data_IF_878117390395
#
_entry.id   IF_878117390395
#
_cell.length_a   1.000
_cell.length_b   1.000
_cell.length_c   1.000
_cell.angle_alpha   90.00
_cell.angle_beta   90.00
_cell.angle_gamma   90.00
#
_symmetry.space_group_name_H-M   'P 1'
#
loop_
_entity.id
_entity.type
_entity.pdbx_description
1 polymer ?
#
# COMPACT_ATOMS: atom_id res chain seq x y z
N UNK A 1 14.10 -3.80 28.92
CA UNK A 1 14.27 -3.66 27.76
C UNK A 1 13.74 -4.75 26.80
N UNK A 2 13.00 -4.59 26.06
CA UNK A 2 11.61 -5.58 25.43
C UNK A 2 12.45 -6.18 23.94
N UNK A 3 12.43 -7.26 24.02
CA UNK A 3 12.22 -8.15 22.90
C UNK A 3 11.36 -7.94 21.58
N UNK A 4 11.33 -7.98 20.72
CA UNK A 4 10.28 -7.73 19.22
C UNK A 4 9.19 -8.91 19.51
N UNK A 5 9.68 -10.36 20.60
CA UNK A 5 8.67 -10.82 20.83
C UNK A 5 7.58 -10.32 21.83
N UNK A 6 7.99 -9.91 22.95
CA UNK A 6 7.23 -9.10 23.84
C UNK A 6 6.25 -8.06 23.61
N UNK A 7 7.02 -7.00 22.48
CA UNK A 7 6.45 -5.70 21.75
C UNK A 7 5.21 -6.36 20.92
N UNK A 8 5.42 -7.37 20.05
CA UNK A 8 4.54 -7.64 19.34
C UNK A 8 2.93 -8.37 20.32
N UNK A 9 3.49 -9.41 21.08
CA UNK A 9 2.74 -9.80 21.70
C UNK A 9 1.25 -8.29 22.79
N UNK A 10 2.27 -7.58 23.60
CA UNK A 10 1.72 -6.47 23.84
C UNK A 10 0.84 -5.86 22.82
N UNK A 11 1.17 -5.39 21.68
CA UNK A 11 0.22 -5.15 20.62
C UNK A 11 -0.69 -5.78 20.40
N UNK A 12 -0.90 -6.96 20.00
CA UNK A 12 -1.56 -8.03 19.69
C UNK A 12 -2.92 -7.55 21.42
N UNK A 13 -2.34 -8.21 22.27
CA UNK A 13 -3.15 -7.61 23.09
C UNK A 13 -3.90 -6.16 23.65
N UNK A 14 -3.05 -5.04 23.14
CA UNK A 14 -3.81 -3.95 22.86
C UNK A 14 -4.68 -3.55 22.07
N UNK A 15 -4.46 -3.94 20.77
CA UNK A 15 -5.49 -4.53 19.76
C UNK A 15 -6.25 -5.08 19.75
N UNK A 16 -6.71 -6.35 20.54
CA UNK A 16 -7.55 -7.29 20.95
C UNK A 16 -8.29 -6.57 21.92
N UNK A 17 -7.95 -5.65 22.81
CA UNK A 17 -8.72 -4.76 23.69
C UNK A 17 -9.16 -4.05 23.64
N UNK A 18 -8.97 -3.05 22.21
CA UNK A 18 -9.56 -1.93 21.49
C UNK A 18 -10.67 -2.59 20.54
N UNK A 19 -11.04 -3.88 20.40
CA UNK A 19 -12.22 -4.50 19.15
C UNK A 19 -11.09 -4.35 17.67
N UNK A 20 -9.75 -4.30 17.44
CA UNK A 20 -9.13 -4.14 16.27
C UNK A 20 -8.66 -5.51 16.07
N UNK A 21 -8.14 -5.67 14.55
CA UNK A 21 -7.30 -6.71 14.30
C UNK A 21 -6.06 -6.97 14.64
N UNK A 22 -5.90 -7.81 15.92
CA UNK A 22 -4.66 -8.85 16.45
C UNK A 22 -3.75 -8.44 15.58
N UNK A 23 -4.08 -8.93 14.02
CA UNK A 23 -2.45 -9.58 13.25
C UNK A 23 -2.30 -8.59 12.83
N UNK A 24 -2.34 -7.38 12.65
CA UNK A 24 -1.95 -5.85 12.24
C UNK A 24 -0.63 -5.46 13.61
N UNK A 25 -0.53 -5.88 14.21
CA UNK A 25 0.80 -5.86 15.39
C UNK A 25 1.84 -6.26 15.03
N UNK A 26 1.82 -7.62 14.55
CA UNK A 26 2.76 -8.46 14.21
C UNK A 26 3.00 -8.31 12.47
N UNK A 27 1.93 -7.79 11.80
CA UNK A 27 2.70 -7.10 10.31
C UNK A 27 2.90 -5.90 10.41
N UNK A 28 2.80 -4.67 11.07
CA UNK A 28 3.32 -3.78 11.92
C UNK A 28 5.05 -4.07 11.65
N UNK A 29 5.25 -4.69 12.87
CA UNK A 29 6.74 -4.87 13.28
C UNK A 29 7.37 -5.55 12.33
N UNK A 30 6.57 -6.78 11.57
CA UNK A 30 7.60 -7.16 9.67
C UNK A 30 7.91 -6.11 8.88
N UNK A 31 6.81 -4.50 9.16
CA UNK A 31 7.05 -3.89 8.53
C UNK A 31 8.71 -3.03 8.94
N UNK A 32 7.94 -2.53 10.31
CA UNK A 32 9.42 -1.66 10.62
C UNK A 32 10.81 -2.27 10.57
N UNK A 33 11.00 -3.59 10.63
CA UNK A 33 12.35 -4.25 10.69
C UNK A 33 12.74 -4.58 9.23
N UNK A 34 11.75 -4.55 8.42
CA UNK A 34 12.21 -4.43 6.97
C UNK A 34 12.59 -3.29 6.05
N UNK A 35 11.84 -2.70 6.68
CA UNK A 35 12.89 -0.63 6.56
C UNK A 35 14.10 -0.57 6.96
N UNK A 36 14.34 -1.74 8.46
CA UNK A 36 15.67 -1.17 8.88
C UNK A 36 16.95 -2.63 8.58
N UNK A 37 16.57 -3.57 7.14
CA UNK A 37 16.74 -4.96 6.98
C UNK A 37 17.09 -5.42 8.14
N UNK A 38 16.45 -5.46 9.47
CA UNK A 38 16.21 -6.49 10.21
C UNK A 38 15.64 -8.01 9.79
N UNK A 39 16.27 -9.04 9.70
CA UNK A 39 15.18 -10.53 9.81
C UNK A 39 14.30 -10.55 11.05
N UNK A 40 13.41 -10.23 11.30
CA UNK A 40 12.25 -10.50 12.77
C UNK A 40 12.40 -11.51 12.84
N UNK A 41 11.99 -12.77 12.13
CA UNK A 41 12.01 -14.76 12.62
C UNK A 41 13.69 -14.98 13.15
N UNK A 42 14.52 -13.97 12.55
CA UNK A 42 15.77 -14.71 13.75
C UNK A 42 16.06 -13.94 14.82
N UNK A 43 15.50 -12.74 14.80
CA UNK A 43 15.51 -11.49 15.73
C UNK A 43 14.77 -11.51 17.15
N UNK A 44 13.21 -12.08 16.88
CA UNK A 44 12.39 -12.41 18.00
C UNK A 44 12.92 -12.50 19.77
N UNK A 45 13.85 -12.42 19.74
CA UNK A 45 14.18 -13.10 21.22
C UNK A 45 15.32 -11.98 21.35
N UNK A 46 15.92 -10.96 20.79
CA UNK A 46 16.70 -10.34 20.92
C UNK A 46 15.93 -9.06 21.38
N UNK A 47 16.71 -8.28 21.79
CA UNK A 47 16.10 -7.04 22.55
C UNK A 47 16.02 -6.18 20.92
N UNK A 48 14.76 -5.48 21.19
CA UNK A 48 14.24 -4.64 19.65
C UNK A 48 15.25 -2.81 19.81
N UNK A 49 15.37 -2.62 19.10
CA UNK A 49 16.12 -1.32 18.14
C UNK A 49 15.31 -0.28 19.37
N UNK A 50 15.52 0.85 19.73
CA UNK A 50 14.85 1.55 20.34
C UNK A 50 14.57 2.68 19.50
N UNK A 51 14.46 2.97 18.53
CA UNK A 51 13.83 3.69 17.69
C UNK A 51 12.18 3.07 17.10
N UNK A 52 12.81 1.61 16.72
CA UNK A 52 11.82 0.63 16.04
C UNK A 52 10.35 0.41 17.20
N UNK A 53 11.10 0.76 18.62
CA UNK A 53 10.43 0.19 19.92
C UNK A 53 9.25 1.65 19.85
N UNK A 54 9.85 2.67 19.83
CA UNK A 54 9.33 3.93 19.98
C UNK A 54 8.43 4.09 19.01
N UNK A 55 8.51 3.70 17.43
CA UNK A 55 7.84 4.00 16.33
C UNK A 55 6.65 2.91 16.27
N UNK A 56 6.78 1.53 16.99
CA UNK A 56 5.81 0.80 17.10
C UNK A 56 4.78 0.98 18.27
N UNK A 57 5.67 1.18 19.31
CA UNK A 57 4.48 1.75 20.27
C UNK A 57 3.10 3.20 19.97
N UNK A 58 4.25 3.63 19.32
CA UNK A 58 3.55 5.03 18.53
C UNK A 58 2.20 4.66 17.63
N UNK A 59 2.31 3.52 16.52
CA UNK A 59 1.30 3.09 15.94
C UNK A 59 0.40 2.05 15.99
N UNK A 60 0.89 1.20 17.31
CA UNK A 60 0.20 0.51 17.79
C UNK A 60 -1.17 1.67 18.64
N UNK A 61 -0.39 2.76 19.08
CA UNK A 61 -1.25 3.62 19.83
C UNK A 61 -2.63 4.15 18.64
N UNK A 62 -2.31 4.67 17.39
CA UNK A 62 -2.57 5.10 16.63
C UNK A 62 -3.84 3.96 15.89
N UNK A 63 -3.25 2.79 15.82
CA UNK A 63 -4.20 1.62 15.46
C UNK A 63 -5.31 1.39 16.42
N UNK A 64 -5.16 1.33 18.34
CA UNK A 64 -5.85 1.24 19.31
C UNK A 64 -7.24 2.30 18.75
N UNK A 65 -7.27 3.74 18.09
CA UNK A 65 -7.75 4.57 18.18
C UNK A 65 -8.75 4.43 17.00
N UNK A 66 -8.10 3.12 16.33
CA UNK A 66 -9.41 3.22 14.93
C UNK A 66 -8.44 3.57 13.25
N UNK A 67 -7.37 3.87 13.80
CA UNK A 67 -6.62 3.74 12.13
C UNK A 67 -6.22 2.47 11.76
N UNK A 68 -6.33 2.54 10.43
CA UNK A 68 -5.97 1.28 9.48
C UNK A 68 -4.43 1.51 9.74
N UNK A 69 -3.52 0.46 9.75
CA UNK A 69 -2.21 -0.30 9.29
C UNK A 69 -1.96 0.42 8.01
N UNK A 70 -2.16 0.53 7.02
CA UNK A 70 -1.67 1.29 5.75
C UNK A 70 -1.30 2.54 5.76
N UNK A 71 -2.67 3.18 6.69
CA UNK A 71 -2.74 4.99 7.23
C UNK A 71 -1.15 4.83 7.97
N UNK A 72 -1.32 3.80 9.19
CA UNK A 72 -0.28 4.18 9.78
C UNK A 72 1.38 4.09 8.84
N UNK A 73 1.40 3.12 8.54
CA UNK A 73 2.80 2.59 7.76
C UNK A 73 2.96 4.28 6.36
N UNK A 74 1.82 4.44 6.03
CA UNK A 74 1.98 5.34 4.82
C UNK A 74 1.66 4.91 3.69
N UNK A 75 2.10 3.83 3.24
CA UNK A 75 1.47 3.03 2.32
C UNK A 75 0.85 1.81 2.26
N UNK A 76 0.68 1.11 1.13
CA UNK A 76 -0.08 -0.41 1.04
C UNK A 76 0.40 -0.79 -0.05
N UNK A 77 0.63 -2.16 0.04
CA UNK A 77 1.15 -3.20 -1.33
C UNK A 77 -0.31 -3.69 -1.85
N UNK A 78 0.46 -3.09 -3.15
CA UNK A 78 -1.11 -3.67 -4.17
C UNK A 78 0.16 -3.46 -5.76
N UNK A 79 -0.53 -5.43 -6.04
CA UNK A 79 0.09 -6.17 -7.33
C UNK A 79 1.49 -6.02 -7.07
N UNK A 80 2.32 -6.02 -6.00
CA UNK A 80 3.72 -6.15 -6.09
C UNK A 80 4.49 -4.22 -5.91
N UNK A 81 3.59 -3.67 -5.83
CA UNK A 81 3.65 -2.70 -5.57
C UNK A 81 3.30 -1.34 -4.61
N UNK A 82 4.41 -0.46 -3.74
CA UNK A 82 4.11 0.33 -3.03
C UNK A 82 3.37 1.56 -3.09
N UNK A 83 2.12 1.44 -2.87
CA UNK A 83 1.06 2.93 -2.87
C UNK A 83 0.92 3.80 -1.75
N UNK A 84 1.42 4.64 -2.33
CA UNK A 84 1.04 6.11 -1.15
C UNK A 84 -0.14 5.83 -0.33
N UNK A 85 -1.11 5.68 1.06
CA UNK A 85 -2.06 5.86 1.09
C UNK A 85 -2.04 6.99 2.67
N UNK A 86 -3.30 7.62 2.51
CA UNK A 86 -3.57 8.41 3.79
C UNK A 86 -5.08 8.70 4.01
N UNK A 87 -5.25 9.34 4.95
CA UNK A 87 -7.07 9.39 4.50
C UNK A 87 -7.57 10.14 3.21
N UNK A 88 -7.13 10.70 2.35
CA UNK A 88 -7.87 11.37 1.22
C UNK A 88 -7.93 10.36 0.24
N UNK A 89 -7.88 9.08 0.70
CA UNK A 89 -8.07 7.83 -0.31
C UNK A 89 -8.20 6.66 0.20
N UNK A 90 -8.93 5.24 -0.88
CA UNK A 90 -9.04 4.53 -0.01
C UNK A 90 -8.08 3.32 -0.10
N UNK A 91 -7.67 2.41 0.79
CA UNK A 91 -6.79 1.55 0.94
C UNK A 91 -7.15 0.86 -0.09
N UNK A 92 -6.14 0.49 -0.68
CA UNK A 92 -6.33 -0.33 -2.15
C UNK A 92 -6.67 -1.87 -1.91
N UNK A 93 -7.49 -2.80 -2.08
CA UNK A 93 -7.71 -4.55 -1.58
C UNK A 93 -7.35 -5.20 -2.47
N UNK A 94 -6.94 -6.27 -1.81
CA UNK A 94 -6.31 -7.28 -2.59
C UNK A 94 -7.60 -7.73 -3.15
N UNK A 95 -8.40 -7.73 -2.98
CA UNK A 95 -9.27 -8.22 -4.35
C UNK A 95 -9.55 -7.43 -5.62
N UNK A 96 -8.85 -6.64 -5.65
CA UNK A 96 -9.26 -5.65 -6.49
C UNK A 96 -7.96 -5.91 -7.62
N UNK A 97 -6.47 -6.50 -6.93
CA UNK A 97 -5.32 -7.15 -8.32
C UNK A 97 -6.37 -8.05 -8.99
N UNK A 98 -7.30 -8.51 -8.57
CA UNK A 98 -8.63 -9.29 -9.65
C UNK A 98 -8.43 -8.97 -11.09
N UNK A 99 -8.98 -7.94 -10.42
CA UNK A 99 -9.36 -7.03 -11.22
C UNK A 99 -8.71 -6.79 -12.71
N UNK A 100 -7.75 -6.33 -12.04
CA UNK A 100 -6.45 -5.90 -12.56
C UNK A 100 -5.56 -7.08 -13.31
N UNK A 101 -5.49 -8.43 -13.42
CA UNK A 101 -5.22 -9.50 -13.64
C UNK A 101 -6.23 -10.10 -14.66
N UNK A 102 -7.64 -9.77 -14.59
CA UNK A 102 -8.45 -9.96 -15.42
C UNK A 102 -8.07 -8.69 -16.68
N UNK A 103 -8.41 -7.62 -16.34
CA UNK A 103 -7.91 -6.51 -17.36
C UNK A 103 -6.34 -6.60 -18.39
N UNK A 104 -5.84 -7.19 -17.35
CA UNK A 104 -4.74 -7.46 -17.99
C UNK A 104 -4.62 -8.62 -19.25
N UNK A 105 -5.30 -9.95 -18.93
CA UNK A 105 -5.65 -11.09 -19.69
C UNK A 105 -6.73 -11.22 -20.66
N UNK A 106 -7.62 -10.09 -20.82
CA UNK A 106 -8.49 -9.39 -22.02
C UNK A 106 -7.52 -8.32 -22.83
N UNK A 107 -7.15 -7.35 -22.42
CA UNK A 107 -6.24 -6.88 -23.03
C UNK A 107 -5.22 -7.70 -24.58
N UNK A 108 -4.87 -8.68 -24.23
CA UNK A 108 -3.74 -9.56 -25.05
C UNK A 108 -4.97 -10.45 -26.16
N UNK A 109 -6.38 -10.62 -25.06
CA UNK A 109 -7.37 -11.45 -25.94
C UNK A 109 -7.77 -10.32 -27.40
N UNK A 110 -8.05 -9.10 -26.96
CA UNK A 110 -8.78 -8.17 -27.82
C UNK A 110 -7.72 -7.16 -28.45
N UNK A 111 -6.95 -6.97 -27.95
CA UNK A 111 -6.15 -5.72 -28.09
C UNK A 111 -4.68 -6.03 -28.83
N UNK A 112 -4.02 -7.12 -28.94
CA UNK A 112 -2.90 -7.81 -29.11
C UNK A 112 -2.49 -7.08 -30.37
N UNK A 113 -3.15 -6.70 -31.15
CA UNK A 113 -2.25 -6.19 -32.42
C UNK A 113 -2.48 -4.47 -32.30
N UNK A 114 -2.84 -3.87 -31.44
CA UNK A 114 -2.23 -2.35 -30.87
C UNK A 114 -1.53 -1.99 -30.19
N UNK A 115 -0.87 -0.78 -31.47
CA UNK A 115 0.81 -0.22 -30.78
C UNK A 115 0.34 0.42 -29.03
N UNK A 116 -0.85 0.82 -28.69
CA UNK A 116 -1.46 1.65 -27.94
C UNK A 116 -2.94 1.79 -27.54
N UNK A 117 -3.78 1.47 -26.35
CA UNK A 117 -4.61 1.65 -26.09
C UNK A 117 -5.01 2.75 -25.19
N UNK A 118 -5.82 3.46 -25.25
CA UNK A 118 -6.34 4.63 -23.88
C UNK A 118 -7.35 3.91 -23.07
N UNK A 119 -6.60 3.72 -21.77
CA UNK A 119 -7.22 3.59 -20.35
C UNK A 119 -7.91 4.66 -19.66
N UNK A 120 -9.30 4.46 -19.26
CA UNK A 120 -9.37 5.65 -18.19
C UNK A 120 -9.99 4.73 -16.68
N UNK A 121 -9.17 5.17 -15.95
CA UNK A 121 -9.31 5.07 -14.65
C UNK A 121 -10.18 5.82 -13.85
N UNK A 122 -11.08 5.57 -13.88
CA UNK A 122 -12.53 6.68 -13.37
C UNK A 122 -12.77 6.53 -11.68
N UNK A 123 -12.45 7.72 -10.67
CA UNK A 123 -12.32 7.54 -9.75
C UNK A 123 -11.55 6.99 -9.02
N UNK A 124 -10.00 7.42 -9.38
CA UNK A 124 -8.98 6.40 -9.57
C UNK A 124 -8.38 6.23 -7.85
N UNK A 125 -8.42 6.62 -7.10
CA UNK A 125 -7.93 6.90 -5.48
C UNK A 125 -6.32 7.07 -5.48
N UNK A 126 -6.10 6.68 -4.65
CA UNK A 126 -4.41 6.04 -4.76
C UNK A 126 -4.08 5.73 -6.28
N UNK A 127 -4.56 5.74 -7.31
CA UNK A 127 -3.87 5.84 -8.33
C UNK A 127 -3.20 4.07 -8.54
N UNK A 128 -4.22 2.97 -7.36
CA UNK A 128 -3.69 1.49 -7.81
C UNK A 128 -3.96 0.81 -9.04
N UNK A 129 -5.17 1.09 -9.71
CA UNK A 129 -5.45 0.04 -10.86
C UNK A 129 -4.72 0.79 -11.84
N UNK A 130 -5.06 2.13 -12.34
CA UNK A 130 -4.65 2.71 -13.44
C UNK A 130 -2.96 2.58 -13.20
N UNK A 131 -2.10 2.64 -12.52
CA UNK A 131 -0.96 2.97 -12.62
C UNK A 131 -0.67 1.76 -12.40
N UNK A 132 -1.10 0.52 -12.19
CA UNK A 132 -0.48 -0.78 -12.19
C UNK A 132 -0.60 -0.91 -13.49
N UNK A 133 -1.74 -1.20 -14.42
CA UNK A 133 -2.28 -1.30 -15.36
C UNK A 133 -1.56 -0.96 -16.43
N UNK A 134 -0.53 0.82 -16.14
CA UNK A 134 0.31 0.96 -17.12
C UNK A 134 1.93 0.68 -17.02
N UNK A 135 2.53 0.20 -15.61
CA UNK A 135 3.36 -0.75 -14.96
C UNK A 135 3.51 -2.29 -15.87
N UNK A 136 2.65 -2.92 -15.74
CA UNK A 136 2.49 -3.97 -16.44
C UNK A 136 2.47 -4.20 -18.07
N UNK A 137 1.45 -3.18 -18.56
CA UNK A 137 1.44 -2.94 -20.20
C UNK A 137 1.62 -1.38 -20.49
N UNK A 138 2.67 -1.25 -20.89
CA UNK A 138 3.36 0.02 -21.61
C UNK A 138 2.46 0.21 -22.64
N UNK A 139 1.73 -0.86 -22.98
CA UNK A 139 0.97 -0.28 -24.54
C UNK A 139 -0.09 0.47 -23.93
N UNK A 140 -0.35 0.77 -22.61
CA UNK A 140 -1.98 1.02 -22.11
C UNK A 140 -1.29 2.71 -21.50
N UNK A 141 -1.94 2.96 -22.46
CA UNK A 141 -1.94 5.09 -22.39
C UNK A 141 -3.12 5.31 -20.94
N UNK A 142 -2.65 5.65 -19.52
CA UNK A 142 -4.22 5.36 -18.65
C UNK A 142 -3.93 6.90 -18.45
N UNK A 143 -5.41 7.51 -18.72
CA UNK A 143 -6.01 8.55 -18.21
C UNK A 143 -6.23 8.19 -16.73
N UNK A 144 -6.23 8.67 -15.85
CA UNK A 144 -6.75 8.38 -14.30
C UNK A 144 -7.44 10.18 -13.93
N UNK A 145 -8.53 9.75 -13.47
CA UNK A 145 -9.40 10.35 -13.19
C UNK A 145 -10.05 11.12 -11.33
N UNK A 146 -9.96 12.00 -10.63
CA UNK A 146 -10.85 11.79 -9.33
C UNK A 146 -11.68 13.13 -9.37
N UNK A 147 -12.87 12.97 -8.82
CA UNK A 147 -13.48 14.25 -7.89
C UNK A 147 -12.30 15.27 -7.09
N UNK A 148 -11.72 14.06 -6.32
CA UNK A 148 -11.00 14.54 -5.08
C UNK A 148 -9.19 15.14 -5.69
N UNK A 149 -9.16 16.65 -5.65
CA UNK A 149 -7.59 17.07 -5.68
C UNK A 149 -6.25 16.23 -5.14
N UNK A 150 -6.93 15.92 -3.67
CA UNK A 150 -5.91 15.03 -2.77
C UNK A 150 -5.33 14.21 -2.86
N UNK A 151 -6.67 13.15 -3.52
CA UNK A 151 -6.20 12.27 -3.96
C UNK A 151 -5.36 12.19 -5.28
N UNK A 152 -6.13 12.81 -5.94
CA UNK A 152 -4.74 12.56 -7.25
C UNK A 152 -3.71 13.39 -7.18
N UNK A 153 -3.32 13.84 -5.86
CA UNK A 153 -2.09 14.37 -5.33
C UNK A 153 -1.33 13.13 -4.66
N UNK A 154 -1.94 12.54 -3.68
CA UNK A 154 -1.63 11.04 -3.61
C UNK A 154 -1.19 9.95 -5.12
N UNK A 155 -1.80 9.88 -5.77
CA UNK A 155 -1.79 9.22 -6.71
C UNK A 155 -0.57 9.42 -7.52
N UNK A 156 -0.39 10.92 -7.47
CA UNK A 156 1.43 11.44 -7.97
C UNK A 156 2.42 10.70 -7.44
N UNK A 157 2.09 9.79 -6.35
CA UNK A 157 3.53 9.77 -5.23
C UNK A 157 3.56 8.48 -4.53
N UNK A 158 3.76 7.36 -5.38
CA UNK A 158 4.30 6.14 -5.51
C UNK A 158 5.67 6.34 -5.23
N UNK A 159 5.58 5.02 -3.79
CA UNK A 159 7.50 4.58 -3.35
C UNK A 159 7.65 3.75 -4.54
N UNK A 160 8.98 4.10 -4.72
CA UNK A 160 10.43 2.97 -5.31
C UNK A 160 9.83 2.98 -6.66
N UNK A 161 8.83 3.58 -7.57
CA UNK A 161 9.05 3.19 -9.02
C UNK A 161 9.92 4.59 -9.27
N UNK A 162 10.29 4.47 -9.91
CA UNK A 162 11.34 5.55 -10.75
C UNK A 162 10.26 6.28 -11.50
N UNK A 163 10.12 7.77 -11.63
CA UNK A 163 9.65 8.52 -12.14
C UNK A 163 9.09 7.75 -13.76
N UNK A 164 9.37 7.28 -14.46
CA UNK A 164 8.85 6.30 -15.63
C UNK A 164 7.57 5.60 -15.94
N UNK A 165 6.70 6.68 -15.15
CA UNK A 165 5.45 6.92 -15.50
C UNK A 165 5.11 7.13 -17.28
N UNK A 166 5.37 6.16 -18.01
CA UNK A 166 5.33 6.91 -19.43
C UNK A 166 4.14 7.23 -20.16
N UNK A 167 2.75 7.15 -19.56
CA UNK A 167 1.88 7.55 -20.46
C UNK A 167 0.83 7.99 -19.32
N UNK A 168 1.09 8.25 -18.21
CA UNK A 168 -0.27 8.80 -17.37
C UNK A 168 -0.88 10.18 -16.89
N UNK A 169 -1.69 10.43 -17.66
CA UNK A 169 -2.65 11.41 -17.09
C UNK A 169 -3.04 12.06 -16.29
N UNK A 170 -3.35 12.57 -15.24
CA UNK A 170 -3.95 12.80 -14.03
C UNK A 170 -5.00 14.28 -14.33
N UNK A 171 -6.38 14.07 -14.51
CA UNK A 171 -7.30 14.50 -14.66
C UNK A 171 -8.24 15.05 -13.30
N UNK A 172 -8.72 16.38 -12.72
CA UNK A 172 -9.67 16.61 -11.86
C UNK A 172 -10.97 16.74 -12.86
N UNK A 173 -11.72 15.61 -12.64
CA UNK A 173 -13.38 15.75 -13.00
C UNK A 173 -14.62 15.92 -12.03
#
# INVERSE_FOLDING_TARGET
MSTYHSLINEGKERLYKAGQGEQAAQLFMVELCRQKDINLYISMDEEADEQIQTDYLEGIHLMENGEPLGYVLGYECFYGYDFIVNEDVLIPRPETEELVGLVLSKFDDYFADKDHVNVFDVATGSGAIGITLNLEEPRMDVIASDISKEALVVALSIRGVATEYHRIAMIKI
#
